data_IF_014160930628
#
_entry.id   IF_014160930628
#
_cell.length_a   1.000
_cell.length_b   1.000
_cell.length_c   1.000
_cell.angle_alpha   90.00
_cell.angle_beta   90.00
_cell.angle_gamma   90.00
#
_symmetry.space_group_name_H-M   'P 1'
#
loop_
_entity.id
_entity.type
_entity.pdbx_description
1 polymer ?
#
# COMPACT_ATOMS: atom_id res chain seq x y z
N UNK A 1 -38.67 4.95 -18.49
CA UNK A 1 -38.06 5.71 -19.15
C UNK A 1 -36.91 6.46 -18.58
N UNK A 2 -36.84 6.50 -17.26
CA UNK A 2 -36.10 7.10 -16.37
C UNK A 2 -34.61 6.16 -16.11
N UNK A 3 -35.13 5.24 -15.83
CA UNK A 3 -34.03 3.99 -15.56
C UNK A 3 -33.21 3.72 -16.17
N UNK A 4 -33.48 3.35 -17.45
CA UNK A 4 -32.93 3.40 -18.76
C UNK A 4 -31.21 4.19 -18.86
N UNK A 5 -32.07 5.31 -18.25
CA UNK A 5 -30.63 6.07 -18.79
C UNK A 5 -29.93 6.10 -17.78
N UNK A 6 -30.23 5.99 -16.32
CA UNK A 6 -29.33 5.92 -15.38
C UNK A 6 -28.26 4.62 -15.36
N UNK A 7 -28.93 3.58 -16.11
CA UNK A 7 -28.06 2.44 -16.40
C UNK A 7 -27.21 2.49 -16.89
N UNK A 8 -27.25 3.23 -18.56
CA UNK A 8 -26.43 3.73 -19.20
C UNK A 8 -25.15 5.18 -18.97
N UNK A 9 -25.40 6.01 -17.98
CA UNK A 9 -24.73 6.80 -17.48
C UNK A 9 -23.69 6.33 -16.32
N UNK A 10 -24.21 5.18 -15.89
CA UNK A 10 -23.61 4.31 -14.81
C UNK A 10 -22.27 3.27 -15.71
N UNK A 11 -22.89 2.81 -16.53
CA UNK A 11 -22.09 1.93 -17.69
C UNK A 11 -21.04 2.76 -18.54
N UNK A 12 -21.29 3.94 -18.84
CA UNK A 12 -20.67 4.85 -19.54
C UNK A 12 -19.46 5.37 -18.48
N UNK A 13 -19.61 5.85 -16.84
CA UNK A 13 -19.15 6.28 -16.31
C UNK A 13 -18.02 5.26 -15.89
N UNK A 14 -18.02 4.19 -16.01
CA UNK A 14 -17.71 2.70 -15.69
C UNK A 14 -16.60 3.00 -17.01
N UNK A 15 -16.39 2.93 -17.72
CA UNK A 15 -15.90 3.44 -19.46
C UNK A 15 -14.28 4.62 -19.05
N UNK A 16 -15.02 4.87 -18.06
CA UNK A 16 -14.16 6.75 -17.94
C UNK A 16 -13.34 6.71 -16.82
N UNK A 17 -13.65 5.45 -15.86
CA UNK A 17 -11.92 4.91 -14.99
C UNK A 17 -10.60 4.82 -15.73
N UNK A 18 -9.79 6.19 -15.59
CA UNK A 18 -8.88 6.04 -15.67
C UNK A 18 -7.93 4.93 -15.22
N UNK A 19 -7.03 4.22 -15.51
CA UNK A 19 -6.02 3.43 -14.99
C UNK A 19 -5.21 3.97 -13.47
N UNK A 20 -4.88 3.88 -12.57
CA UNK A 20 -4.42 4.63 -11.79
C UNK A 20 -3.23 5.03 -12.31
N UNK A 21 -1.93 5.95 -11.86
CA UNK A 21 -0.80 6.34 -12.60
C UNK A 21 0.38 5.28 -12.39
N UNK A 22 0.10 4.94 -11.52
CA UNK A 22 1.07 3.68 -10.86
C UNK A 22 0.39 2.28 -9.79
N UNK A 23 1.27 1.31 -9.64
CA UNK A 23 1.28 0.34 -8.44
C UNK A 23 1.96 0.35 -7.68
N UNK A 24 2.23 0.05 -6.06
CA UNK A 24 2.76 -0.37 -5.35
C UNK A 24 2.95 -2.24 -5.48
N UNK A 25 2.87 -2.36 -6.57
CA UNK A 25 2.55 -3.83 -7.05
C UNK A 25 2.96 -3.89 -8.54
N UNK A 26 3.86 -5.40 -9.35
CA UNK A 26 3.81 -5.81 -10.07
C UNK A 26 2.58 -6.17 -10.77
N UNK A 27 2.05 -5.39 -11.79
CA UNK A 27 0.50 -5.65 -12.44
C UNK A 27 0.49 -5.80 -13.67
N UNK A 28 0.42 -6.67 -14.29
CA UNK A 28 0.90 -7.07 -15.68
C UNK A 28 -0.41 -6.24 -16.62
N UNK A 29 -1.24 -7.35 -15.97
CA UNK A 29 -2.81 -7.06 -16.64
C UNK A 29 -3.48 -5.71 -16.77
N UNK A 30 -3.00 -4.57 -16.08
CA UNK A 30 -3.27 -3.44 -16.09
C UNK A 30 -1.66 -2.56 -16.79
N UNK A 31 -0.85 -3.18 -17.35
CA UNK A 31 0.38 -2.42 -17.44
C UNK A 31 1.35 -2.19 -16.98
N UNK A 32 0.98 -1.79 -15.82
CA UNK A 32 2.21 -1.93 -14.89
C UNK A 32 3.28 -2.79 -14.27
N UNK A 33 4.49 -2.61 -15.30
CA UNK A 33 5.39 -3.09 -15.49
C UNK A 33 6.38 -3.14 -15.45
N UNK A 34 6.54 -1.52 -15.26
CA UNK A 34 8.03 -0.51 -15.50
C UNK A 34 8.42 -0.35 -14.48
N UNK A 35 9.38 -0.58 -13.70
CA UNK A 35 9.76 -0.37 -12.11
C UNK A 35 10.61 1.04 -12.42
N UNK A 36 10.24 1.60 -11.19
CA UNK A 36 10.51 2.87 -10.86
C UNK A 36 10.78 2.94 -9.23
N UNK A 37 11.81 4.45 -8.79
CA UNK A 37 11.55 4.30 -7.45
C UNK A 37 11.80 6.01 -6.57
N UNK A 38 11.14 6.19 -5.85
CA UNK A 38 10.50 7.67 -5.44
C UNK A 38 12.05 7.98 -5.23
N UNK A 39 12.10 9.19 -5.10
CA UNK A 39 13.64 9.88 -4.62
C UNK A 39 13.82 9.80 -3.51
N UNK A 40 12.90 10.12 -2.31
CA UNK A 40 12.74 10.77 -1.39
C UNK A 40 12.78 9.22 -0.22
N UNK A 41 11.90 8.69 -0.53
CA UNK A 41 11.61 7.22 0.79
C UNK A 41 11.88 5.97 -0.42
N UNK A 42 12.59 6.19 -1.38
CA UNK A 42 13.36 5.26 -2.36
C UNK A 42 12.06 4.02 -2.40
N UNK A 43 10.81 4.13 -2.51
CA UNK A 43 9.71 3.29 -2.23
C UNK A 43 9.55 2.81 -3.91
N UNK A 44 9.78 1.55 -4.49
CA UNK A 44 9.90 0.73 -5.39
C UNK A 44 8.04 0.83 -6.08
N UNK A 45 7.54 1.47 -6.94
CA UNK A 45 6.47 1.54 -7.79
C UNK A 45 6.67 1.09 -9.46
N UNK A 46 5.39 0.80 -9.67
CA UNK A 46 5.59 -0.12 -10.88
C UNK A 46 4.46 1.18 -12.09
N UNK A 47 4.65 1.10 -13.28
CA UNK A 47 4.07 2.52 -14.28
C UNK A 47 3.85 1.47 -15.74
N UNK A 48 3.03 2.03 -16.53
CA UNK A 48 2.86 1.96 -17.88
C UNK A 48 3.81 2.41 -18.39
N UNK A 49 4.05 2.00 -20.16
CA UNK A 49 5.34 2.30 -20.63
C UNK A 49 5.15 3.84 -21.08
N UNK A 50 3.80 4.80 -21.16
CA UNK A 50 3.04 5.47 -21.40
C UNK A 50 3.58 7.15 -20.24
N UNK A 51 4.46 6.37 -18.84
CA UNK A 51 4.63 7.19 -17.56
C UNK A 51 5.24 8.39 -17.44
N UNK A 52 6.75 7.89 -18.42
CA UNK A 52 7.55 9.13 -18.53
C UNK A 52 7.28 9.78 -19.37
N UNK A 53 6.25 10.12 -20.35
CA UNK A 53 5.50 11.07 -21.71
C UNK A 53 4.43 11.59 -20.87
N UNK A 54 3.95 11.36 -19.76
CA UNK A 54 2.50 11.84 -19.41
C UNK A 54 3.33 12.47 -17.94
N UNK A 55 4.22 11.97 -16.80
CA UNK A 55 4.83 12.77 -15.72
C UNK A 55 5.88 13.31 -15.73
N UNK A 56 5.95 14.64 -15.64
CA UNK A 56 7.38 14.95 -16.14
C UNK A 56 7.27 16.02 -14.96
N UNK A 57 8.44 16.66 -14.52
CA UNK A 57 9.23 18.01 -13.54
C UNK A 57 7.91 18.29 -11.80
N UNK A 58 6.98 19.35 -12.38
CA UNK A 58 6.77 19.30 -10.89
C UNK A 58 5.31 17.69 -10.87
N UNK A 59 4.70 17.29 -11.79
CA UNK A 59 4.09 16.41 -11.72
C UNK A 59 3.76 15.19 -11.41
N UNK A 60 5.40 14.93 -12.10
CA UNK A 60 5.93 13.46 -11.38
C UNK A 60 6.45 13.65 -10.35
N UNK A 61 6.81 14.87 -9.66
CA UNK A 61 6.84 14.96 -7.80
C UNK A 61 5.62 15.05 -6.87
N UNK A 62 4.77 15.11 -7.79
CA UNK A 62 3.42 15.28 -7.15
C UNK A 62 2.83 13.86 -7.09
N UNK A 63 3.28 13.03 -8.67
CA UNK A 63 2.75 11.34 -8.06
C UNK A 63 3.82 10.61 -7.24
N UNK A 64 5.18 10.90 -7.00
CA UNK A 64 6.01 10.35 -6.04
C UNK A 64 5.80 10.50 -4.73
N UNK A 65 5.44 11.78 -4.11
CA UNK A 65 4.47 12.23 -3.03
C UNK A 65 3.52 11.24 -2.96
N UNK A 66 2.25 10.99 -3.85
CA UNK A 66 0.93 9.96 -3.72
C UNK A 66 1.68 8.28 -3.20
N UNK A 67 2.43 8.21 -3.98
CA UNK A 67 3.43 6.82 -4.17
C UNK A 67 3.74 7.11 -2.54
N UNK A 68 4.53 7.78 -2.00
CA UNK A 68 5.24 7.57 -0.40
C UNK A 68 4.07 7.60 0.35
N UNK A 69 3.06 8.51 0.01
CA UNK A 69 1.34 8.61 1.35
C UNK A 69 1.03 7.52 0.75
N UNK A 70 0.69 6.84 0.37
CA UNK A 70 0.12 4.91 -0.05
C UNK A 70 0.74 4.14 0.58
N UNK A 71 2.16 4.52 0.67
CA UNK A 71 2.99 3.53 0.58
C UNK A 71 3.01 3.05 2.64
N UNK A 72 3.34 4.65 2.81
CA UNK A 72 2.88 4.85 4.46
C UNK A 72 1.93 4.27 4.85
N UNK A 73 1.23 4.82 4.39
CA UNK A 73 -0.91 4.13 4.58
C UNK A 73 -0.83 2.85 4.54
N UNK A 74 -0.16 2.01 3.74
CA UNK A 74 0.01 0.32 3.27
C UNK A 74 1.21 -0.10 4.64
N UNK A 75 1.92 0.29 5.08
CA UNK A 75 2.45 0.03 6.48
C UNK A 75 2.00 0.53 7.61
N UNK A 76 0.99 1.30 7.63
CA UNK A 76 0.22 1.46 8.84
C UNK A 76 -0.79 0.53 8.95
N UNK A 77 -1.60 0.41 7.89
CA UNK A 77 -2.46 -0.96 8.13
C UNK A 77 -1.89 -2.04 8.69
N UNK A 78 -0.90 -2.63 7.66
CA UNK A 78 0.04 -3.60 8.16
C UNK A 78 0.53 -3.87 9.17
N UNK A 79 0.89 -2.46 9.43
CA UNK A 79 1.49 -3.02 11.17
C UNK A 79 0.11 -3.60 12.14
N UNK A 80 -0.73 -2.46 11.93
CA UNK A 80 -2.16 -2.74 12.77
C UNK A 80 -2.35 -4.27 12.87
N UNK A 81 -2.55 -5.10 11.98
CA UNK A 81 -2.79 -5.78 11.14
C UNK A 81 -1.66 -7.16 12.24
N UNK A 82 -0.27 -6.67 12.02
CA UNK A 82 0.45 -7.56 12.35
C UNK A 82 0.47 -7.54 13.99
N UNK A 83 0.33 -6.60 14.96
CA UNK A 83 -0.23 -6.12 15.81
C UNK A 83 -1.38 -7.29 16.75
N UNK A 84 -2.25 -6.97 15.43
CA UNK A 84 -3.42 -7.57 16.25
C UNK A 84 -3.48 -8.94 16.16
N UNK A 85 -2.75 -9.48 15.43
CA UNK A 85 -2.17 -10.90 15.20
C UNK A 85 -1.18 -11.39 16.67
N UNK A 86 -0.11 -10.68 16.70
CA UNK A 86 0.88 -10.61 18.22
C UNK A 86 -0.16 -10.78 19.27
N UNK A 87 -0.96 -9.73 19.74
CA UNK A 87 -1.84 -9.52 20.41
C UNK A 87 -2.79 -10.99 20.90
N UNK A 88 -3.38 -11.51 19.35
CA UNK A 88 -4.16 -12.57 19.89
C UNK A 88 -3.64 -13.57 20.03
N UNK A 89 -2.31 -14.06 19.49
CA UNK A 89 -1.83 -14.88 19.81
C UNK A 89 -1.31 -15.05 21.30
N UNK A 90 -0.87 -13.77 22.00
CA UNK A 90 -0.31 -13.80 23.09
C UNK A 90 -1.13 -14.30 24.06
N UNK A 91 -2.66 -13.43 23.71
CA UNK A 91 -4.11 -13.58 24.48
C UNK A 91 -4.21 -14.98 24.69
N UNK A 92 -4.01 -15.75 23.33
CA UNK A 92 -4.53 -17.31 23.55
C UNK A 92 -3.57 -18.38 23.75
N UNK A 93 -2.23 -17.70 24.00
CA UNK A 93 -1.58 -18.59 25.34
C UNK A 93 -1.46 -18.56 26.70
N UNK A 94 -1.69 -17.27 26.59
CA UNK A 94 -2.30 -16.52 28.66
C UNK A 94 -3.49 -17.57 28.78
N UNK A 95 -4.35 -17.27 27.80
CA UNK A 95 -5.59 -18.10 28.26
C UNK A 95 -5.60 -19.76 28.38
N UNK A 96 -4.85 -20.41 27.65
CA UNK A 96 -4.73 -21.91 27.51
C UNK A 96 -3.67 -21.81 28.44
N UNK A 97 -2.45 -21.05 29.20
CA UNK A 97 -1.41 -21.20 29.68
C UNK A 97 -0.42 -21.92 28.55
N UNK A 98 -0.59 -22.05 27.70
CA UNK A 98 0.47 -22.39 27.08
C UNK A 98 2.06 -21.49 26.70
N UNK A 99 3.20 -21.93 27.39
CA UNK A 99 4.23 -21.47 27.48
C UNK A 99 5.47 -21.10 26.05
N UNK A 100 4.71 -22.36 25.48
CA UNK A 100 5.96 -22.17 24.06
C UNK A 100 4.91 -21.52 23.22
N UNK A 101 3.62 -21.68 22.82
CA UNK A 101 3.06 -20.57 22.54
C UNK A 101 2.93 -18.62 22.78
N UNK A 102 3.33 -18.86 24.04
CA UNK A 102 3.46 -17.34 25.04
C UNK A 102 4.69 -16.94 23.75
N UNK A 103 6.06 -17.66 24.03
CA UNK A 103 7.42 -17.66 23.85
C UNK A 103 7.52 -17.36 22.14
N UNK A 104 6.57 -18.36 21.46
CA UNK A 104 6.84 -18.01 20.07
C UNK A 104 6.09 -16.43 19.76
N UNK A 105 4.64 -16.18 20.56
CA UNK A 105 4.14 -14.76 20.49
C UNK A 105 5.19 -13.93 20.46
N UNK A 106 5.61 -14.00 21.69
CA UNK A 106 6.45 -12.82 21.86
C UNK A 106 7.78 -12.83 20.97
N UNK A 107 8.35 -13.55 20.58
CA UNK A 107 9.02 -13.49 19.54
C UNK A 107 8.65 -13.42 18.13
N UNK A 108 7.53 -13.09 17.91
CA UNK A 108 6.83 -12.73 16.12
C UNK A 108 7.50 -11.46 16.29
N UNK A 109 7.79 -11.27 14.87
CA UNK A 109 8.00 -9.78 14.27
C UNK A 109 7.30 -9.49 13.54
N UNK A 110 6.80 -7.96 13.39
CA UNK A 110 6.40 -7.49 12.82
C UNK A 110 6.91 -6.41 11.92
N UNK A 111 7.50 -7.18 10.77
CA UNK A 111 8.54 -5.79 9.49
C UNK A 111 7.33 -4.76 9.10
N UNK A 112 6.21 -4.67 9.33
CA UNK A 112 5.29 -3.45 8.79
C UNK A 112 5.63 -2.37 9.77
N UNK A 113 5.75 -2.70 11.09
CA UNK A 113 5.80 -1.86 12.40
C UNK A 113 7.10 -1.38 12.03
N UNK A 114 8.33 -1.90 12.21
CA UNK A 114 9.74 -1.91 12.44
C UNK A 114 9.77 -0.79 11.06
N UNK A 115 9.80 -1.11 9.97
CA UNK A 115 9.56 0.04 8.81
C UNK A 115 8.91 1.10 8.82
N UNK A 116 7.85 0.84 9.43
CA UNK A 116 7.09 2.57 9.48
C UNK A 116 7.66 2.82 10.42
N UNK A 117 8.29 2.67 11.40
CA UNK A 117 8.96 3.02 12.69
C UNK A 117 10.29 4.02 11.56
N UNK A 118 10.95 3.48 10.89
CA UNK A 118 12.40 4.00 10.21
C UNK A 118 12.05 4.93 9.59
N UNK A 119 10.41 4.86 8.69
CA UNK A 119 10.35 5.94 7.66
C UNK A 119 9.83 7.31 8.34
N UNK A 120 9.05 6.92 9.84
CA UNK A 120 8.83 8.18 10.54
C UNK A 120 10.01 8.99 11.06
N UNK A 121 11.12 8.20 11.50
CA UNK A 121 12.29 8.97 11.73
C UNK A 121 13.02 9.24 10.78
N UNK A 122 12.56 9.38 9.69
CA UNK A 122 13.54 9.99 7.98
C UNK A 122 12.73 11.10 7.86
N UNK A 123 11.29 11.30 8.46
CA UNK A 123 10.42 12.27 8.15
C UNK A 123 10.78 13.30 9.16
N UNK A 124 11.11 13.24 10.44
CA UNK A 124 11.04 14.19 11.46
C UNK A 124 12.60 14.04 11.84
N UNK A 125 13.83 13.93 11.09
CA UNK A 125 14.75 14.24 11.15
C UNK A 125 15.30 15.21 10.43
#
# INVERSE_FOLDING_TARGET
MPILILILVSALSQLMVSSPPYSLSLRPSVGHIHKRVTDHLNVVYYVADTFSKEYTGSSLKTVERNVEDDYIANLRNNCWKEKQQKEGLLYRARYFGDADMYHKAQRMSTPSCSRLSEVQASLHG
#
